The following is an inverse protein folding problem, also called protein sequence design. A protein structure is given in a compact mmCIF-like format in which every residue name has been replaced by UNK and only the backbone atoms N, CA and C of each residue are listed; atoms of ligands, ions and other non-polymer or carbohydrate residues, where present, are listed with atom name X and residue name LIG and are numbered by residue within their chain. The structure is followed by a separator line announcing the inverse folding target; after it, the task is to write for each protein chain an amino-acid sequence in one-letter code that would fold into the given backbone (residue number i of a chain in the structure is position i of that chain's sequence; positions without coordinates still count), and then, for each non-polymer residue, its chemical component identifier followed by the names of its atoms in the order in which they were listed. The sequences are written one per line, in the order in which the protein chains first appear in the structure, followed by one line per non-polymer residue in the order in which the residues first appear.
data_IF_602072224045
#
_entry.id   IF_602072224045
#
_cell.length_a   1.000
_cell.length_b   1.000
_cell.length_c   1.000
_cell.angle_alpha   90.00
_cell.angle_beta   90.00
_cell.angle_gamma   90.00
#
_symmetry.space_group_name_H-M   'P 1'
#
loop_
_entity.id
_entity.type
_entity.pdbx_description
1 polymer ?
#
# COMPACT_ATOMS: atom_id res chain seq x y z
N UNK A 1 -0.82 11.19 32.80
CA UNK A 1 -0.62 10.13 34.11
C UNK A 1 -0.81 8.78 33.20
N UNK A 2 -0.04 7.89 32.93
CA UNK A 2 0.56 6.85 33.79
C UNK A 2 -0.06 5.69 33.75
N UNK A 3 0.53 5.06 32.39
CA UNK A 3 -0.16 3.26 32.65
C UNK A 3 -0.03 2.58 33.54
N UNK A 4 -0.78 1.77 33.78
CA UNK A 4 -0.80 1.13 34.66
C UNK A 4 -1.44 -0.45 34.25
N UNK A 5 -0.47 -1.11 34.26
CA UNK A 5 -0.01 -2.96 34.01
C UNK A 5 -1.27 -3.41 34.65
N UNK A 6 -2.31 -4.01 33.90
CA UNK A 6 -2.22 -5.49 34.25
C UNK A 6 -2.67 -6.02 33.15
N UNK A 7 -2.29 -7.22 33.42
CA UNK A 7 -2.46 -8.81 32.48
C UNK A 7 -4.18 -8.95 32.45
N UNK A 8 -4.72 -8.05 31.58
CA UNK A 8 -5.83 -9.10 30.66
C UNK A 8 -5.37 -9.29 29.11
N UNK A 9 -5.96 -9.76 28.41
CA UNK A 9 -5.43 -9.57 26.81
C UNK A 9 -6.05 -8.11 26.05
N UNK A 10 -5.24 -7.18 26.14
CA UNK A 10 -5.73 -5.95 25.62
C UNK A 10 -6.49 -5.85 24.31
N UNK A 11 -7.60 -5.63 24.72
CA UNK A 11 -8.47 -5.22 23.81
C UNK A 11 -7.71 -4.25 22.56
N UNK A 12 -7.62 -4.91 21.08
CA UNK A 12 -6.90 -3.95 20.27
C UNK A 12 -8.43 -2.91 19.52
N UNK A 13 -8.46 -1.86 19.08
CA UNK A 13 -9.20 -1.44 18.66
C UNK A 13 -8.78 -0.17 17.59
N UNK A 14 -9.30 0.06 16.27
CA UNK A 14 -8.99 1.11 15.57
C UNK A 14 -10.01 2.16 15.54
N UNK A 15 -9.89 2.70 15.52
CA UNK A 15 -11.23 3.66 15.51
C UNK A 15 -10.99 5.03 14.73
N UNK A 16 -11.91 5.57 14.16
CA UNK A 16 -12.42 6.89 13.01
C UNK A 16 -13.65 8.04 13.82
N UNK A 17 -13.60 8.61 14.03
CA UNK A 17 -14.74 9.44 13.95
C UNK A 17 -15.17 10.99 13.53
N UNK A 18 -14.99 10.79 11.88
CA UNK A 18 -14.72 11.82 11.28
C UNK A 18 -15.85 12.91 10.95
N UNK A 19 -17.22 12.63 11.69
CA UNK A 19 -18.32 13.79 11.83
C UNK A 19 -18.72 13.82 10.17
N UNK A 20 -18.58 13.04 9.10
CA UNK A 20 -18.47 12.65 8.14
C UNK A 20 -20.13 13.03 7.47
N UNK A 21 -20.45 13.96 6.43
CA UNK A 21 -22.26 14.25 6.00
C UNK A 21 -21.86 12.86 5.02
N UNK A 22 -23.14 12.33 4.40
CA UNK A 22 -23.25 11.53 3.74
C UNK A 22 -24.11 12.48 2.41
N UNK A 23 -23.65 11.70 1.64
CA UNK A 23 -24.08 12.75 0.46
C UNK A 23 -25.40 12.38 0.23
N UNK A 24 -26.62 12.97 -0.46
CA UNK A 24 -27.51 12.48 -0.38
C UNK A 24 -27.14 11.94 -2.06
N UNK A 25 -28.29 11.03 -3.17
CA UNK A 25 -28.43 11.19 -4.28
C UNK A 25 -27.31 10.72 -5.07
N UNK A 26 -26.43 9.95 -4.41
CA UNK A 26 -25.63 9.54 -5.17
C UNK A 26 -24.75 8.30 -4.33
N UNK A 27 -25.21 7.01 -4.95
CA UNK A 27 -24.81 5.80 -4.68
C UNK A 27 -23.58 5.62 -5.26
N UNK A 28 -23.64 6.74 -6.32
CA UNK A 28 -21.79 6.15 -6.79
C UNK A 28 -20.70 7.01 -6.07
N UNK A 29 -20.91 7.95 -5.42
CA UNK A 29 -20.21 9.20 -4.42
C UNK A 29 -20.27 8.73 -3.24
N UNK A 30 -19.97 7.30 -2.26
CA UNK A 30 -20.38 7.22 -1.04
C UNK A 30 -19.50 8.03 -0.36
N UNK A 31 -20.10 8.52 1.12
CA UNK A 31 -19.11 9.12 2.12
C UNK A 31 -18.17 7.92 2.38
N UNK A 32 -16.76 8.15 2.39
CA UNK A 32 -15.93 7.41 2.65
C UNK A 32 -14.86 8.01 3.56
N UNK A 33 -14.69 7.28 4.64
CA UNK A 33 -13.44 7.56 5.24
C UNK A 33 -12.60 6.41 5.33
N UNK A 34 -10.97 6.90 5.69
CA UNK A 34 -10.35 6.02 5.94
C UNK A 34 -9.45 5.76 7.16
N UNK A 35 -9.09 4.50 7.84
CA UNK A 35 -8.10 3.91 8.75
C UNK A 35 -6.62 3.20 8.03
N UNK A 36 -5.43 3.89 8.18
CA UNK A 36 -4.40 3.82 7.82
C UNK A 36 -3.97 3.00 9.30
N UNK A 37 -3.64 1.62 8.89
CA UNK A 37 -2.91 0.67 10.18
C UNK A 37 -1.50 0.11 9.80
N UNK A 38 -0.81 0.55 10.99
CA UNK A 38 0.62 0.12 10.87
C UNK A 38 0.13 -0.57 11.99
N UNK A 39 0.38 -1.81 11.82
CA UNK A 39 0.21 -3.16 13.41
C UNK A 39 0.37 -4.43 12.30
N UNK A 40 0.89 -5.34 12.95
CA UNK A 40 1.12 -6.45 12.47
C UNK A 40 0.42 -7.86 12.86
N UNK A 41 0.17 -8.73 12.41
CA UNK A 41 -0.64 -10.04 12.77
C UNK A 41 -1.75 -10.29 11.99
N UNK A 42 -2.46 -11.13 12.49
CA UNK A 42 -3.17 -11.93 11.18
C UNK A 42 -4.74 -11.90 12.00
N UNK A 43 -5.75 -11.43 11.45
CA UNK A 43 -6.88 -11.18 11.69
C UNK A 43 -7.64 -13.00 11.74
N UNK A 44 -7.69 -13.37 13.25
CA UNK A 44 -8.55 -14.82 13.51
C UNK A 44 -10.34 -14.21 13.85
N UNK A 45 -10.35 -13.51 14.31
CA UNK A 45 -11.65 -12.57 14.13
C UNK A 45 -12.02 -11.07 13.90
N UNK A 46 -12.98 -10.26 13.83
CA UNK A 46 -13.16 -9.32 13.51
C UNK A 46 -14.25 -8.80 14.33
N UNK A 47 -14.80 -7.55 14.78
CA UNK A 47 -16.07 -7.06 14.78
C UNK A 47 -15.33 -5.20 14.38
N UNK A 48 -17.13 -5.26 13.92
CA UNK A 48 -17.20 -3.82 13.74
C UNK A 48 -17.93 -2.96 14.21
N UNK A 49 -18.05 -1.66 14.83
CA UNK A 49 -18.14 -0.81 15.17
C UNK A 49 -19.27 0.11 14.11
N UNK A 50 -20.20 0.46 14.27
CA UNK A 50 -20.96 1.74 13.12
C UNK A 50 -21.82 2.87 14.21
N UNK A 51 -21.47 3.87 14.23
CA UNK A 51 -22.45 5.05 14.42
C UNK A 51 -22.71 5.88 13.48
N UNK A 52 -23.65 5.63 12.91
CA UNK A 52 -24.46 6.53 11.90
C UNK A 52 -25.77 7.04 12.40
N UNK A 53 -25.43 8.74 12.23
CA UNK A 53 -27.06 8.91 12.39
C UNK A 53 -27.62 9.35 10.98
N UNK A 54 -28.61 9.04 10.96
CA UNK A 54 -29.80 9.22 9.49
C UNK A 54 -31.20 8.81 9.33
N UNK A 55 -31.83 9.63 8.90
CA UNK A 55 -33.14 9.84 9.05
C UNK A 55 -34.43 8.56 8.33
N UNK A 56 -33.53 7.79 7.67
CA UNK A 56 -34.38 6.85 7.22
C UNK A 56 -33.11 6.08 7.08
N UNK A 57 -33.33 4.44 7.63
CA UNK A 57 -31.88 3.45 7.22
C UNK A 57 -31.86 2.84 6.26
N UNK A 58 -32.95 2.19 5.94
CA UNK A 58 -33.33 1.76 4.77
C UNK A 58 -32.86 1.94 3.20
N UNK A 59 -32.15 3.19 2.98
CA UNK A 59 -31.75 3.71 1.87
C UNK A 59 -29.97 3.42 2.17
N UNK A 60 -29.58 3.04 3.19
CA UNK A 60 -28.32 3.06 3.51
C UNK A 60 -27.56 1.60 2.94
N UNK A 61 -26.43 2.22 2.27
CA UNK A 61 -25.27 0.67 1.88
C UNK A 61 -24.04 0.78 2.28
N UNK A 62 -24.09 0.14 3.08
CA UNK A 62 -22.25 0.43 4.07
C UNK A 62 -21.33 -0.73 3.60
N UNK A 63 -19.95 -0.81 3.04
CA UNK A 63 -19.32 -1.60 3.20
C UNK A 63 -18.23 -1.25 3.61
N UNK A 64 -16.60 -2.46 3.73
CA UNK A 64 -15.40 -2.51 4.28
C UNK A 64 -15.13 -2.87 3.00
N UNK A 65 -13.63 -2.14 2.89
CA UNK A 65 -12.17 -2.43 1.53
C UNK A 65 -11.51 -2.63 2.86
N UNK A 66 -10.64 -3.59 3.16
CA UNK A 66 -9.26 -3.66 3.22
C UNK A 66 -8.62 -4.09 2.28
N UNK A 67 -7.41 -2.94 2.15
CA UNK A 67 -6.68 -3.02 1.08
C UNK A 67 -5.04 -3.38 1.80
N UNK A 68 -4.49 -4.26 1.36
CA UNK A 68 -3.09 -4.78 1.86
C UNK A 68 -1.95 -4.20 0.66
N UNK A 69 -0.69 -3.62 0.94
CA UNK A 69 0.19 -3.32 -0.26
C UNK A 69 1.18 -4.16 0.26
N UNK A 70 1.20 -5.62 -0.60
CA UNK A 70 1.86 -6.67 -0.58
C UNK A 70 2.70 -6.81 -1.74
N UNK A 71 3.88 -7.00 -1.71
CA UNK A 71 4.74 -7.06 -3.50
C UNK A 71 4.26 -8.50 -3.91
N UNK A 72 4.19 -8.43 -4.97
CA UNK A 72 4.61 -7.53 -6.35
C UNK A 72 3.00 -6.70 -6.59
N UNK A 73 1.99 -7.48 -5.76
CA UNK A 73 1.32 -6.05 -5.93
C UNK A 73 -0.13 -6.52 -4.76
N UNK A 74 -0.98 -5.71 -4.51
CA UNK A 74 -2.23 -5.21 -3.52
C UNK A 74 -2.90 -6.02 -3.67
N UNK A 75 -3.01 -6.88 -2.37
CA UNK A 75 -4.68 -7.21 -2.07
C UNK A 75 -5.90 -6.50 -2.07
N UNK A 76 -6.77 -6.52 -1.97
CA UNK A 76 -8.24 -6.13 -1.31
C UNK A 76 -9.24 -7.44 -1.49
N UNK A 77 -9.91 -7.07 -0.32
CA UNK A 77 -10.46 -7.45 0.25
C UNK A 77 -12.14 -6.80 0.44
N UNK A 78 -12.99 -6.72 0.15
CA UNK A 78 -14.45 -5.46 -0.09
C UNK A 78 -15.57 -6.58 0.35
N UNK A 79 -16.06 -5.95 1.53
CA UNK A 79 -17.85 -6.76 2.50
C UNK A 79 -18.38 -5.93 2.32
N UNK A 80 -19.92 -6.26 1.89
CA UNK A 80 -21.05 -5.30 2.19
C UNK A 80 -21.91 -5.63 3.34
N UNK A 81 -21.44 -5.02 4.69
CA UNK A 81 -21.81 -4.77 6.18
C UNK A 81 -23.72 -5.19 6.10
N UNK A 82 -23.62 -4.18 5.71
CA UNK A 82 -25.16 -3.44 5.40
C UNK A 82 -25.80 -3.40 3.94
N UNK A 83 -27.29 -3.67 4.01
CA UNK A 83 -27.64 -3.14 2.10
C UNK A 83 -29.30 -3.11 2.34
N UNK A 84 -29.66 -1.74 3.04
CA UNK A 84 -30.64 -1.21 2.77
C UNK A 84 -32.07 -1.88 3.64
N UNK A 85 -31.14 -2.00 5.05
CA UNK A 85 -32.21 -2.61 6.10
C UNK A 85 -33.29 -2.67 6.30
N UNK A 86 -33.85 -3.34 6.89
CA UNK A 86 -35.25 -3.28 6.82
C UNK A 86 -36.12 -4.02 5.68
N UNK A 87 -35.64 -4.67 4.72
CA UNK A 87 -36.41 -5.21 3.48
C UNK A 87 -37.25 -6.54 4.01
N UNK A 88 -37.03 -7.07 5.23
CA UNK A 88 -37.91 -7.52 5.63
C UNK A 88 -38.54 -7.76 6.24
N UNK A 89 -38.98 -6.50 6.59
CA UNK A 89 -39.83 -5.42 7.38
C UNK A 89 -40.88 -4.73 6.41
N UNK A 90 -40.31 -4.07 5.63
CA UNK A 90 -40.58 -3.55 4.06
C UNK A 90 -40.00 -3.78 3.30
N UNK A 91 -40.50 -4.75 2.02
CA UNK A 91 -39.99 -5.01 0.62
C UNK A 91 -39.68 -3.97 -0.68
N UNK A 92 -40.49 -3.05 0.21
CA UNK A 92 -40.01 -1.64 -0.92
C UNK A 92 -38.74 -0.78 -0.48
N UNK A 93 -38.83 -0.56 1.06
CA UNK A 93 -37.98 0.72 1.09
C UNK A 93 -36.92 0.70 2.28
N UNK A 94 -37.10 -0.47 3.06
CA UNK A 94 -35.98 -0.79 4.36
C UNK A 94 -37.20 -0.20 5.27
N UNK A 95 -36.31 -0.24 6.42
CA UNK A 95 -36.44 0.78 7.86
C UNK A 95 -36.73 1.87 7.44
N UNK A 96 -37.81 2.52 7.86
CA UNK A 96 -38.13 4.10 7.73
C UNK A 96 -38.12 4.51 9.12
N UNK A 97 -36.83 4.11 10.27
CA UNK A 97 -37.02 4.66 11.48
C UNK A 97 -35.03 4.88 11.56
N UNK A 98 -34.90 5.80 12.53
CA UNK A 98 -33.58 6.85 12.41
C UNK A 98 -32.37 5.80 13.58
N UNK A 99 -31.21 5.77 12.41
CA UNK A 99 -30.26 6.07 13.33
C UNK A 99 -29.64 4.47 13.17
N UNK A 100 -28.25 4.12 13.42
CA UNK A 100 -27.47 3.12 13.64
C UNK A 100 -26.50 3.06 14.59
N UNK A 101 -26.46 2.45 15.81
CA UNK A 101 -25.57 2.00 17.03
C UNK A 101 -25.23 0.88 17.21
N UNK A 102 -24.47 0.08 16.30
CA UNK A 102 -24.32 -1.16 16.09
C UNK A 102 -23.07 -2.07 15.93
N UNK A 103 -22.36 -3.06 17.12
CA UNK A 103 -21.33 -3.70 16.85
C UNK A 103 -22.14 -4.62 15.80
N UNK A 104 -21.02 -5.00 14.79
CA UNK A 104 -21.42 -6.18 13.86
C UNK A 104 -19.90 -7.67 14.32
N UNK A 105 -20.92 -8.56 14.32
CA UNK A 105 -19.89 -9.58 14.71
C UNK A 105 -20.83 -10.73 14.44
N UNK A 106 -20.00 -11.40 13.83
CA UNK A 106 -19.99 -12.94 13.64
C UNK A 106 -20.89 -13.98 14.35
N UNK A 107 -20.58 -13.44 15.31
CA UNK A 107 -21.04 -14.41 16.66
C UNK A 107 -22.28 -13.81 16.72
N UNK A 108 -23.32 -13.03 17.01
CA UNK A 108 -24.47 -12.39 16.70
C UNK A 108 -25.26 -13.70 16.06
N UNK A 109 -26.76 -13.61 16.53
CA UNK A 109 -27.90 -14.61 15.80
C UNK A 109 -28.88 -13.80 15.36
N UNK A 110 -29.04 -12.58 15.68
CA UNK A 110 -29.65 -12.31 14.08
C UNK A 110 -28.80 -11.21 12.83
N UNK A 111 -29.14 -10.59 12.20
CA UNK A 111 -28.71 -10.06 11.12
C UNK A 111 -29.18 -8.50 11.63
N UNK A 112 -28.34 -7.48 11.04
CA UNK A 112 -28.67 -6.35 11.56
C UNK A 112 -29.69 -5.53 10.62
N UNK A 113 -29.68 -6.49 9.06
CA UNK A 113 -30.70 -6.09 8.41
C UNK A 113 -31.97 -6.26 8.61
N UNK A 114 -32.17 -7.43 9.27
CA UNK A 114 -33.60 -7.62 9.70
C UNK A 114 -34.07 -6.32 11.00
N UNK A 115 -33.23 -5.53 11.58
CA UNK A 115 -33.47 -4.57 12.70
C UNK A 115 -34.86 -3.81 12.26
N UNK A 116 -35.20 -3.35 12.98
CA UNK A 116 -36.19 -1.99 12.51
C UNK A 116 -37.23 -1.40 13.82
N UNK A 117 -36.63 -1.13 14.85
CA UNK A 117 -37.05 -0.65 15.76
C UNK A 117 -37.44 0.58 15.73
N UNK A 118 -38.76 1.27 16.56
CA UNK A 118 -39.62 2.62 16.11
C UNK A 118 -38.73 3.21 17.39
N UNK A 119 -37.20 2.52 18.39
CA UNK A 119 -36.57 3.19 19.31
C UNK A 119 -35.60 3.46 18.72
N UNK A 120 -34.94 4.72 18.77
CA UNK A 120 -33.83 5.15 18.01
C UNK A 120 -32.69 4.55 18.86
N UNK A 121 -31.43 4.07 18.50
CA UNK A 121 -30.94 3.60 16.89
C UNK A 121 -31.99 2.43 17.42
N UNK A 122 -32.43 2.43 15.60
CA UNK A 122 -33.22 1.61 14.95
C UNK A 122 -32.62 0.28 14.80
N UNK A 123 -31.16 0.20 14.19
CA UNK A 123 -30.41 -1.10 14.60
C UNK A 123 -29.09 -0.69 15.99
N UNK A 124 -29.38 -1.54 16.59
CA UNK A 124 -28.54 -1.48 18.02
C UNK A 124 -28.26 -2.81 18.30
N UNK A 125 -27.27 -2.40 19.90
CA UNK A 125 -26.52 -4.09 20.14
C UNK A 125 -25.55 -4.51 19.51
N UNK A 126 -25.80 -5.77 19.43
CA UNK A 126 -24.99 -7.14 18.90
C UNK A 126 -25.17 -7.26 17.77
N UNK A 127 -24.64 -7.63 16.36
CA UNK A 127 -25.95 -8.05 14.83
C UNK A 127 -24.45 -8.59 14.21
N UNK A 128 -25.30 -9.36 13.33
CA UNK A 128 -24.40 -9.75 12.47
C UNK A 128 -24.95 -9.36 11.20
N UNK A 129 -23.81 -8.95 10.14
CA UNK A 129 -23.55 -8.07 8.97
C UNK A 129 -24.15 -9.03 7.91
N UNK A 130 -24.39 -8.46 6.52
CA UNK A 130 -25.32 -9.15 6.04
C UNK A 130 -24.65 -9.95 4.65
N UNK A 131 -22.73 -9.77 4.70
CA UNK A 131 -21.93 -10.69 4.61
C UNK A 131 -20.93 -11.08 5.64
N UNK A 132 -20.47 -12.06 6.13
CA UNK A 132 -19.64 -12.26 7.39
C UNK A 132 -18.31 -11.54 7.07
N UNK A 133 -17.95 -11.24 8.66
CA UNK A 133 -16.32 -10.73 9.09
C UNK A 133 -15.10 -12.17 8.89
N UNK A 134 -15.47 -12.68 8.98
CA UNK A 134 -14.63 -13.76 8.77
C UNK A 134 -13.86 -14.36 7.87
N UNK A 135 -14.57 -13.48 6.38
CA UNK A 135 -14.02 -12.89 5.27
C UNK A 135 -12.40 -12.62 5.52
N UNK A 136 -11.93 -11.52 6.43
CA UNK A 136 -11.04 -11.16 6.88
C UNK A 136 -10.18 -11.70 7.50
N UNK A 137 -10.58 -13.23 8.03
CA UNK A 137 -9.81 -14.24 8.46
C UNK A 137 -8.78 -14.63 7.96
N UNK A 138 -7.13 -14.57 8.52
CA UNK A 138 -6.10 -15.20 8.15
C UNK A 138 -5.67 -13.54 7.51
N UNK A 139 -5.97 -12.79 6.89
CA UNK A 139 -5.41 -11.31 6.56
C UNK A 139 -4.97 -10.49 7.49
N UNK A 140 -3.88 -9.74 7.14
CA UNK A 140 -2.86 -8.90 8.15
C UNK A 140 -3.46 -7.81 8.79
N UNK A 141 -3.53 -7.57 9.50
CA UNK A 141 -4.72 -6.30 10.05
C UNK A 141 -4.17 -4.82 9.59
N UNK A 142 -2.81 -5.45 9.21
CA UNK A 142 -2.30 -3.66 8.69
C UNK A 142 -2.46 -3.43 7.29
N UNK A 143 -2.89 -2.49 7.24
CA UNK A 143 -3.29 -1.73 5.63
C UNK A 143 -4.04 -0.70 5.58
N UNK A 144 -4.79 -0.58 4.42
CA UNK A 144 -5.93 0.58 4.61
C UNK A 144 -7.07 0.00 4.53
N UNK A 145 -7.75 0.56 5.96
CA UNK A 145 -8.99 0.49 5.45
C UNK A 145 -9.93 1.12 5.24
N UNK A 146 -10.89 1.29 4.45
CA UNK A 146 -12.12 2.36 4.16
C UNK A 146 -13.47 1.97 4.42
N UNK A 147 -14.02 2.39 5.23
CA UNK A 147 -15.65 2.40 5.59
C UNK A 147 -16.22 3.35 4.45
N UNK A 148 -17.24 2.92 3.57
CA UNK A 148 -18.18 3.96 2.41
C UNK A 148 -19.43 3.63 3.17
N UNK A 149 -20.06 4.46 2.93
CA UNK A 149 -21.60 4.78 3.62
C UNK A 149 -22.27 5.35 2.44
N UNK A 150 -23.28 4.84 1.53
CA UNK A 150 -24.15 5.10 0.46
C UNK A 150 -25.27 5.42 0.52
N UNK A 151 -26.03 6.71 0.22
CA UNK A 151 -28.20 6.51 0.40
C UNK A 151 -28.31 6.89 -0.69
N UNK A 152 -29.25 5.69 -0.70
CA UNK A 152 -29.96 5.90 -1.92
C UNK A 152 -31.16 6.65 -2.49
N UNK A 153 -31.58 7.35 -1.39
CA UNK A 153 -32.47 8.48 -1.71
C UNK A 153 -32.14 9.63 -1.71
N UNK A 154 -33.18 10.39 -1.71
CA UNK A 154 -32.79 12.11 -2.01
C UNK A 154 -33.46 12.74 -1.13
N UNK A 155 -34.66 12.53 -0.17
CA UNK A 155 -35.13 13.13 1.01
C UNK A 155 -34.55 13.10 2.33
N UNK A 156 -33.58 12.10 2.83
CA UNK A 156 -32.51 12.47 3.97
C UNK A 156 -31.60 12.35 3.68
N UNK A 157 -30.93 13.07 4.67
CA UNK A 157 -29.90 13.14 5.09
C UNK A 157 -29.09 12.53 6.45
N UNK A 158 -27.80 12.37 6.48
CA UNK A 158 -27.17 11.62 7.78
C UNK A 158 -25.64 12.14 7.60
N UNK A 159 -25.43 11.77 8.79
CA UNK A 159 -23.68 11.91 9.52
C UNK A 159 -23.02 9.78 9.59
N UNK A 160 -21.42 10.03 9.19
CA UNK A 160 -21.15 9.28 9.86
C UNK A 160 -20.44 10.00 10.89
N UNK A 161 -20.77 9.13 11.86
CA UNK A 161 -20.35 9.88 13.43
C UNK A 161 -18.75 9.33 13.59
N UNK A 162 -19.30 7.70 13.85
CA UNK A 162 -18.38 7.24 14.39
C UNK A 162 -18.12 5.24 13.86
N UNK A 163 -17.00 4.94 13.15
CA UNK A 163 -16.50 3.46 13.60
C UNK A 163 -14.94 3.28 13.77
N UNK A 164 -14.82 1.77 13.96
CA UNK A 164 -14.07 0.96 14.62
C UNK A 164 -14.37 -0.67 14.25
N UNK A 165 -12.45 -0.69 14.28
CA UNK A 165 -12.39 -2.16 14.16
C UNK A 165 -11.73 -2.86 15.59
N UNK A 166 -12.40 -4.25 15.76
CA UNK A 166 -12.38 -4.86 17.05
C UNK A 166 -11.45 -5.77 16.37
N UNK A 167 -10.34 -6.14 16.26
CA UNK A 167 -9.75 -7.50 15.80
C UNK A 167 -9.27 -8.58 16.89
N UNK A 168 -9.22 -9.55 17.01
CA UNK A 168 -8.51 -10.46 17.87
C UNK A 168 -7.34 -11.34 16.58
N UNK A 169 -6.00 -11.01 16.91
CA UNK A 169 -5.17 -10.91 16.23
C UNK A 169 -4.44 -12.55 16.98
N UNK A 170 -4.23 -13.00 16.07
CA UNK A 170 -3.46 -14.33 15.73
C UNK A 170 -1.61 -13.35 15.87
N UNK A 171 -0.79 -13.12 16.16
CA UNK A 171 0.37 -12.95 16.18
C UNK A 171 1.21 -13.77 15.33
N UNK A 172 1.09 -13.61 14.18
CA UNK A 172 2.46 -14.36 13.22
C UNK A 172 3.76 -14.11 13.88
N UNK A 173 4.63 -14.78 14.51
CA UNK A 173 5.97 -14.64 14.47
C UNK A 173 6.31 -13.74 13.16
N UNK A 174 6.69 -12.42 13.09
CA UNK A 174 6.91 -11.75 12.29
C UNK A 174 8.29 -12.22 12.22
N UNK A 175 8.46 -13.24 10.97
CA UNK A 175 10.14 -13.63 10.84
C UNK A 175 10.64 -12.06 9.38
N UNK A 176 11.02 -11.12 10.57
CA UNK A 176 11.08 -9.90 9.69
C UNK A 176 12.99 -10.60 8.88
N UNK A 177 12.60 -10.18 7.36
CA UNK A 177 13.75 -11.33 6.34
C UNK A 177 14.87 -10.93 7.32
N UNK A 178 16.03 -12.31 7.52
CA UNK A 178 16.85 -12.08 8.21
C UNK A 178 17.04 -12.11 9.66
N UNK A 179 15.85 -12.07 10.30
CA UNK A 179 15.93 -12.52 11.75
C UNK A 179 15.29 -14.08 12.24
N UNK A 180 16.10 -14.50 12.28
CA UNK A 180 16.06 -16.65 12.53
C UNK A 180 15.67 -16.55 13.90
N UNK A 181 16.00 -16.16 15.00
CA UNK A 181 15.44 -16.18 16.30
C UNK A 181 14.20 -15.54 16.57
N UNK A 182 13.74 -14.83 15.74
CA UNK A 182 12.21 -14.13 15.51
C UNK A 182 12.19 -12.81 17.11
N UNK A 183 12.94 -12.31 17.23
CA UNK A 183 13.41 -11.09 18.57
C UNK A 183 12.67 -9.95 17.97
N UNK A 184 12.21 -10.35 16.83
CA UNK A 184 12.01 -8.98 16.64
C UNK A 184 12.78 -7.96 15.25
N UNK A 185 14.31 -8.17 15.67
CA UNK A 185 15.64 -7.30 15.58
C UNK A 185 16.29 -8.67 14.78
N UNK A 186 16.78 -7.88 13.10
CA UNK A 186 18.22 -8.50 12.65
C UNK A 186 19.35 -8.32 13.38
N UNK A 187 19.99 -8.83 13.76
CA UNK A 187 21.36 -8.82 14.33
C UNK A 187 22.31 -10.07 14.44
N UNK A 188 23.02 -9.63 15.41
CA UNK A 188 24.47 -10.84 15.65
C UNK A 188 23.67 -11.70 15.55
N UNK A 189 22.95 -12.12 16.96
CA UNK A 189 22.21 -13.35 17.04
C UNK A 189 21.80 -14.20 16.12
N UNK A 190 20.81 -13.25 14.96
CA UNK A 190 20.19 -14.46 13.60
C UNK A 190 21.59 -14.74 12.72
N UNK A 191 22.69 -14.46 12.74
CA UNK A 191 23.95 -14.22 12.13
C UNK A 191 25.11 -15.17 12.44
N UNK A 192 24.62 -15.42 14.04
CA UNK A 192 24.69 -16.60 14.89
C UNK A 192 24.43 -17.87 14.54
N UNK A 193 22.70 -17.65 14.06
CA UNK A 193 22.01 -18.88 13.27
C UNK A 193 22.31 -19.51 12.12
N UNK A 194 22.67 -18.51 11.29
CA UNK A 194 22.91 -18.86 9.80
C UNK A 194 24.41 -19.27 9.40
N UNK A 195 25.20 -18.61 10.31
CA UNK A 195 26.35 -19.15 10.87
C UNK A 195 26.68 -20.96 11.27
N UNK A 196 25.83 -21.34 12.50
CA UNK A 196 25.50 -22.46 13.00
C UNK A 196 25.30 -23.37 11.82
N UNK A 197 23.79 -23.02 10.75
CA UNK A 197 23.69 -23.62 10.07
C UNK A 197 24.35 -23.80 8.90
N UNK A 198 25.36 -22.78 8.30
CA UNK A 198 25.52 -22.98 6.64
C UNK A 198 26.24 -24.05 6.59
N UNK A 199 25.56 -24.59 4.51
CA UNK A 199 25.66 -24.98 4.31
C UNK A 199 24.67 -26.54 4.21
N UNK A 200 24.10 -26.46 5.79
CA UNK A 200 23.22 -27.55 6.05
C UNK A 200 21.60 -27.93 4.80
N UNK A 201 20.72 -29.02 5.09
CA UNK A 201 19.85 -29.01 3.79
C UNK A 201 18.67 -29.37 5.02
N UNK A 202 17.70 -29.72 4.51
CA UNK A 202 16.21 -29.25 4.98
C UNK A 202 16.19 -28.37 6.35
N UNK A 203 16.53 -27.21 6.03
CA UNK A 203 16.19 -26.61 7.18
C UNK A 203 15.19 -25.51 7.27
N UNK A 204 14.82 -24.90 8.08
CA UNK A 204 14.01 -24.21 7.83
C UNK A 204 14.04 -22.51 8.63
N UNK A 205 12.71 -21.46 8.28
CA UNK A 205 13.27 -20.11 8.80
C UNK A 205 14.00 -19.71 9.76
N UNK A 206 13.61 -20.55 10.87
CA UNK A 206 14.59 -20.69 12.40
C UNK A 206 15.82 -21.25 12.54
N UNK A 207 15.94 -21.82 11.24
CA UNK A 207 17.42 -22.62 11.27
C UNK A 207 18.19 -21.53 10.38
N UNK A 208 17.37 -20.68 10.08
CA UNK A 208 18.43 -19.30 8.96
C UNK A 208 18.23 -19.54 7.41
N UNK A 209 17.46 -19.99 6.99
CA UNK A 209 17.01 -20.53 5.52
C UNK A 209 16.24 -19.53 5.15
N UNK A 210 16.20 -18.10 4.87
CA UNK A 210 15.31 -16.82 5.03
C UNK A 210 14.95 -17.07 3.15
N UNK A 211 15.45 -17.89 2.36
CA UNK A 211 14.90 -18.26 0.58
C UNK A 211 14.12 -18.99 0.54
N UNK A 212 13.88 -20.28 1.74
CA UNK A 212 12.74 -21.43 2.01
C UNK A 212 13.26 -22.68 1.13
N UNK A 213 14.26 -22.52 0.74
CA UNK A 213 14.91 -23.58 -0.38
C UNK A 213 15.21 -24.89 -0.04
N UNK A 214 15.75 -25.16 1.40
CA UNK A 214 15.69 -25.82 2.28
C UNK A 214 16.98 -26.20 2.33
N UNK A 215 18.08 -24.93 2.30
CA UNK A 215 19.45 -24.52 2.13
C UNK A 215 19.60 -23.46 3.61
N UNK A 216 20.45 -23.46 3.96
CA UNK A 216 21.20 -22.10 4.88
C UNK A 216 22.81 -21.52 3.75
N UNK A 217 22.85 -20.67 2.74
CA UNK A 217 23.83 -20.78 2.00
C UNK A 217 23.87 -18.99 1.58
N UNK A 218 24.76 -18.80 0.77
CA UNK A 218 25.23 -17.20 1.22
C UNK A 218 24.04 -16.23 0.45
N UNK A 219 22.74 -16.67 -0.01
CA UNK A 219 21.78 -16.38 -0.46
C UNK A 219 20.63 -15.79 0.59
N UNK A 220 20.92 -16.62 1.56
CA UNK A 220 20.21 -16.23 3.16
C UNK A 220 20.84 -15.08 3.69
N UNK A 221 22.44 -14.92 4.19
CA UNK A 221 23.71 -14.28 4.44
C UNK A 221 22.96 -12.94 3.28
N UNK A 222 22.58 -12.70 2.29
CA UNK A 222 22.38 -12.12 1.33
C UNK A 222 21.16 -11.19 2.43
N UNK A 223 20.04 -12.35 2.43
CA UNK A 223 19.19 -11.58 2.90
C UNK A 223 19.04 -11.17 4.28
N UNK A 224 19.94 -11.41 5.21
CA UNK A 224 20.11 -11.39 6.38
C UNK A 224 20.81 -9.72 6.26
N UNK A 225 21.99 -9.99 5.44
CA UNK A 225 22.99 -8.52 5.20
C UNK A 225 21.90 -7.26 5.01
N UNK A 226 20.83 -7.30 3.97
CA UNK A 226 19.94 -6.71 3.55
C UNK A 226 18.90 -6.24 4.36
N UNK A 227 18.83 -6.78 5.39
CA UNK A 227 18.09 -6.25 6.56
C UNK A 227 18.63 -6.20 8.31
N UNK A 228 20.12 -5.94 8.25
CA UNK A 228 20.39 -5.72 9.32
C UNK A 228 20.12 -4.21 9.97
N UNK A 229 20.06 -4.67 11.32
CA UNK A 229 19.66 -3.49 11.99
C UNK A 229 18.15 -3.34 12.10
N UNK A 230 17.21 -3.48 10.82
CA UNK A 230 15.87 -3.63 10.70
C UNK A 230 15.33 -4.04 12.17
N UNK A 231 14.11 -3.58 12.24
CA UNK A 231 13.42 -4.01 13.90
C UNK A 231 12.05 -4.14 13.02
N UNK A 232 11.40 -5.18 13.59
CA UNK A 232 9.64 -5.08 13.68
C UNK A 232 9.25 -4.19 14.57
N UNK A 233 8.58 -2.89 15.09
CA UNK A 233 7.82 -2.49 15.52
C UNK A 233 6.46 -2.42 15.69
N UNK A 234 6.26 -3.59 15.71
CA UNK A 234 4.89 -4.11 16.26
C UNK A 234 4.61 -4.41 17.67
N UNK A 235 5.62 -4.33 18.20
CA UNK A 235 6.02 -5.12 20.25
C UNK A 235 6.23 -3.63 20.53
N UNK A 236 5.40 -2.44 21.01
CA UNK A 236 5.29 -2.12 21.97
C UNK A 236 6.77 -0.96 22.28
N UNK A 237 7.07 0.06 21.60
CA UNK A 237 7.98 1.38 21.81
C UNK A 237 6.94 2.40 21.18
N UNK A 238 6.30 3.11 22.42
CA UNK A 238 6.05 4.79 21.52
C UNK A 238 7.15 5.46 20.64
N UNK A 239 6.74 5.93 19.53
CA UNK A 239 7.58 6.84 19.70
C UNK A 239 8.05 7.94 19.59
N UNK A 240 8.76 7.68 20.77
CA UNK A 240 9.60 9.46 20.88
C UNK A 240 10.45 9.40 19.74
N UNK A 241 9.82 10.54 19.03
CA UNK A 241 10.95 10.56 17.88
C UNK A 241 12.09 11.06 18.38
N UNK A 242 13.06 10.12 17.79
CA UNK A 242 14.20 10.74 17.84
C UNK A 242 14.19 11.85 16.81
N UNK A 243 14.86 13.33 17.39
CA UNK A 243 14.93 13.83 16.68
C UNK A 243 16.24 14.00 15.86
N UNK A 244 16.76 13.43 14.82
CA UNK A 244 17.63 13.38 14.11
C UNK A 244 17.85 14.57 13.38
N UNK A 245 18.51 15.72 13.89
CA UNK A 245 18.91 16.93 13.37
C UNK A 245 19.99 16.35 12.06
N UNK A 246 19.73 15.56 11.32
CA UNK A 246 20.38 15.89 9.87
C UNK A 246 19.94 16.64 8.95
N UNK A 247 21.08 17.45 9.63
CA UNK A 247 21.68 18.65 8.92
C UNK A 247 22.64 17.97 7.19
N UNK A 248 22.00 18.13 6.52
CA UNK A 248 22.46 17.75 5.23
C UNK A 248 22.94 19.51 4.94
N UNK A 249 24.63 19.59 4.43
CA UNK A 249 25.34 20.31 3.99
C UNK A 249 25.18 20.51 2.34
N UNK A 250 23.91 21.29 1.66
CA UNK A 250 23.70 21.67 0.42
C UNK A 250 25.51 21.53 -0.19
N UNK A 251 26.03 20.90 -1.56
CA UNK A 251 27.13 21.13 -1.77
C UNK A 251 27.05 22.78 -2.48
N UNK A 252 27.88 23.25 -1.87
CA UNK A 252 28.29 24.82 -2.50
C UNK A 252 28.27 24.85 -3.86
N UNK A 253 27.24 25.76 -4.69
CA UNK A 253 27.36 25.93 -6.28
C UNK A 253 28.88 26.70 -6.27
N UNK A 254 29.74 25.91 -7.09
CA UNK A 254 31.14 26.67 -7.29
C UNK A 254 30.66 27.65 -8.52
N UNK A 255 30.75 28.91 -8.36
CA UNK A 255 30.87 29.90 -9.40
C UNK A 255 32.10 30.41 -9.94
N UNK A 256 32.14 30.22 -11.12
CA UNK A 256 33.44 30.19 -11.92
C UNK A 256 33.07 32.16 -12.36
N UNK A 257 34.03 32.38 -11.90
CA UNK A 257 34.13 33.90 -12.38
C UNK A 257 34.57 34.22 -13.87
N UNK A 258 33.65 34.84 -14.31
CA UNK A 258 34.20 35.60 -16.09
C UNK A 258 35.39 36.39 -15.49
N UNK A 259 36.53 36.04 -16.18
CA UNK A 259 37.39 37.21 -16.31
C UNK A 259 37.43 37.55 -17.63
N UNK A 260 37.08 38.62 -18.10
CA UNK A 260 36.86 39.26 -19.33
C UNK A 260 38.15 39.83 -20.02
N UNK A 261 38.47 38.87 -21.19
CA UNK A 261 39.59 39.42 -21.83
C UNK A 261 39.23 39.30 -23.67
N UNK A 262 39.68 40.59 -23.91
CA UNK A 262 39.45 40.69 -25.35
C UNK A 262 40.37 40.89 -26.17
N UNK A 263 40.25 39.93 -27.20
CA UNK A 263 41.08 39.73 -28.05
C UNK A 263 40.51 39.81 -29.54
N UNK A 264 40.67 40.20 -30.47
CA UNK A 264 39.70 40.93 -31.77
C UNK A 264 40.06 39.81 -33.09
N UNK A 265 39.30 40.00 -34.05
CA UNK A 265 38.74 38.78 -35.01
C UNK A 265 40.06 38.54 -36.03
N UNK A 266 40.11 37.78 -36.40
CA UNK A 266 40.30 37.07 -37.59
C UNK A 266 40.18 35.90 -38.23
N UNK A 267 39.15 35.25 -39.08
CA UNK A 267 39.40 34.51 -39.66
C UNK A 267 40.29 33.72 -40.47
N UNK A 268 40.50 32.52 -40.02
CA UNK A 268 41.18 31.11 -41.01
C UNK A 268 40.29 29.54 -40.72
N UNK A 269 40.17 28.88 -41.55
CA UNK A 269 39.65 27.42 -41.66
C UNK A 269 40.92 26.93 -41.37
N UNK A 270 40.51 25.83 -40.75
CA UNK A 270 41.75 24.33 -40.89
C UNK A 270 41.43 23.09 -40.24
N UNK A 271 41.28 21.94 -40.74
CA UNK A 271 40.39 20.82 -40.67
C UNK A 271 41.42 20.06 -39.67
N UNK A 272 41.25 18.98 -38.45
CA UNK A 272 41.19 17.77 -37.68
C UNK A 272 42.80 17.77 -37.55
N UNK A 273 43.34 16.93 -36.95
CA UNK A 273 42.74 15.10 -36.65
C UNK A 273 42.70 14.56 -35.30
N UNK A 274 42.30 13.86 -34.77
CA UNK A 274 42.30 12.32 -34.11
C UNK A 274 42.75 12.52 -32.66
N UNK A 275 42.06 11.49 -31.90
CA UNK A 275 42.92 10.36 -30.64
C UNK A 275 42.09 9.31 -30.56
N UNK A 276 42.88 8.10 -30.73
CA UNK A 276 42.70 6.68 -30.48
C UNK A 276 42.29 6.55 -28.88
N UNK A 277 41.37 5.67 -28.56
CA UNK A 277 41.20 5.27 -27.19
C UNK A 277 41.82 4.01 -26.58
N UNK A 278 41.15 3.21 -25.65
CA UNK A 278 41.57 2.15 -24.97
C UNK A 278 40.48 1.93 -24.51
N UNK A 279 39.96 0.47 -24.95
CA UNK A 279 38.62 -0.51 -24.39
C UNK A 279 39.31 -1.48 -23.38
N UNK A 280 39.11 -1.99 -22.25
CA UNK A 280 38.74 -2.80 -22.14
C UNK A 280 37.48 -3.72 -22.22
N UNK A 281 37.63 -5.47 -22.48
CA UNK A 281 37.23 -6.31 -22.38
C UNK A 281 36.76 -6.70 -21.12
N UNK A 282 35.47 -7.33 -21.30
CA UNK A 282 34.68 -8.22 -20.13
C UNK A 282 33.79 -8.06 -19.30
N UNK A 283 32.55 -7.88 -20.13
CA UNK A 283 31.06 -8.31 -19.20
C UNK A 283 30.40 -8.75 -20.47
N UNK A 284 29.62 -9.77 -19.93
CA UNK A 284 28.67 -10.55 -20.65
C UNK A 284 27.37 -10.22 -20.73
N UNK A 285 26.73 -8.70 -21.04
CA UNK A 285 25.55 -8.40 -21.31
C UNK A 285 25.49 -9.14 -22.72
N UNK A 286 24.12 -10.51 -22.65
CA UNK A 286 23.53 -10.73 -23.36
C UNK A 286 22.11 -9.53 -23.91
N UNK A 287 22.02 -8.92 -24.52
CA UNK A 287 20.87 -8.48 -25.23
C UNK A 287 20.38 -9.83 -26.43
N UNK A 288 18.92 -10.44 -25.32
CA UNK A 288 17.91 -11.22 -26.38
C UNK A 288 17.22 -10.24 -27.20
N UNK A 289 17.20 -10.65 -28.54
CA UNK A 289 16.42 -9.82 -29.63
C UNK A 289 15.25 -10.25 -29.64
N UNK A 290 13.42 -9.61 -29.37
CA UNK A 290 12.58 -10.07 -29.70
C UNK A 290 12.45 -9.34 -31.18
N UNK A 291 12.50 -10.66 -31.92
CA UNK A 291 12.05 -10.01 -33.52
C UNK A 291 10.28 -10.43 -33.68
N UNK A 292 10.01 -9.37 -33.97
CA UNK A 292 8.15 -8.92 -34.27
C UNK A 292 7.90 -9.32 -35.76
N UNK A 293 7.36 -10.49 -35.98
CA UNK A 293 6.87 -10.56 -37.27
C UNK A 293 5.73 -9.92 -37.60
N UNK A 294 6.23 -8.62 -39.09
CA UNK A 294 5.19 -7.90 -39.67
C UNK A 294 3.94 -8.76 -40.54
N UNK A 295 2.94 -8.76 -40.45
CA UNK A 295 2.19 -9.04 -41.63
C UNK A 295 1.51 -8.11 -42.43
N UNK A 296 1.59 -7.62 -43.46
CA UNK A 296 1.12 -6.21 -44.07
C UNK A 296 1.55 -6.28 -45.52
N UNK A 297 0.69 -6.05 -46.33
CA UNK A 297 1.68 -6.13 -48.05
C UNK A 297 1.65 -4.57 -48.15
N UNK A 298 2.67 -4.17 -49.12
CA UNK A 298 3.24 -3.52 -50.07
C UNK A 298 2.61 -1.94 -50.16
N UNK A 299 3.37 -1.02 -49.47
CA UNK A 299 4.16 0.43 -50.54
C UNK A 299 4.45 1.06 -49.39
N UNK A 300 5.37 1.01 -48.68
CA UNK A 300 6.15 2.19 -48.39
C UNK A 300 7.54 1.30 -47.86
N UNK A 301 9.18 1.86 -48.44
CA UNK A 301 10.19 1.34 -47.43
C UNK A 301 10.40 2.18 -46.59
N UNK A 302 10.55 1.96 -45.55
CA UNK A 302 11.22 3.01 -43.89
C UNK A 302 12.50 2.28 -43.70
N UNK A 303 13.72 2.89 -43.81
CA UNK A 303 15.06 2.14 -42.85
C UNK A 303 15.04 2.25 -42.00
N UNK A 304 15.08 0.53 -41.43
CA UNK A 304 15.83 0.03 -39.90
C UNK A 304 15.76 0.94 -39.28
N UNK A 305 15.25 1.79 -38.15
CA UNK A 305 16.28 2.43 -36.77
C UNK A 305 15.80 1.93 -35.61
N UNK A 306 17.15 1.89 -34.89
CA UNK A 306 17.21 0.81 -33.32
C UNK A 306 16.95 2.07 -32.41
N UNK A 307 15.30 1.49 -32.06
CA UNK A 307 14.82 2.49 -31.07
C UNK A 307 15.58 1.80 -29.62
N UNK A 308 16.47 2.87 -29.25
CA UNK A 308 16.85 2.56 -27.78
C UNK A 308 16.12 3.39 -26.56
N UNK A 309 15.95 1.97 -25.39
CA UNK A 309 15.08 2.66 -24.42
C UNK A 309 15.67 2.49 -23.37
N UNK A 310 16.25 3.45 -22.82
CA UNK A 310 16.82 3.91 -21.09
C UNK A 310 16.15 4.08 -20.22
N UNK A 311 15.51 3.37 -19.06
CA UNK A 311 14.60 3.38 -18.15
C UNK A 311 15.46 3.96 -17.12
N UNK A 312 15.28 5.18 -16.74
CA UNK A 312 15.98 5.76 -15.32
C UNK A 312 14.98 5.39 -14.60
N UNK A 313 15.36 4.92 -13.31
CA UNK A 313 14.33 4.49 -12.18
C UNK A 313 14.02 5.92 -11.38
N UNK A 314 13.18 6.17 -11.40
CA UNK A 314 12.63 7.60 -10.39
C UNK A 314 12.70 7.26 -8.89
N UNK A 315 13.89 7.92 -8.34
CA UNK A 315 13.39 8.69 -6.92
C UNK A 315 12.09 8.73 -6.59
N UNK A 316 11.90 8.29 -5.20
CA UNK A 316 10.14 8.84 -5.00
C UNK A 316 10.47 10.17 -4.32
N UNK A 317 10.61 11.21 -4.96
CA UNK A 317 9.98 12.59 -4.85
C UNK A 317 10.12 13.89 -5.87
N UNK A 318 8.22 13.87 -5.92
CA UNK A 318 8.04 14.79 -6.96
C UNK A 318 7.11 14.38 -7.87
N UNK A 319 5.31 14.60 -7.66
CA UNK A 319 4.70 14.68 -8.59
C UNK A 319 4.96 15.98 -9.38
N UNK A 320 5.58 15.58 -11.08
CA UNK A 320 5.09 16.87 -11.49
C UNK A 320 4.84 16.51 -13.20
N UNK A 321 4.27 17.02 -13.99
CA UNK A 321 3.32 16.51 -15.23
C UNK A 321 4.56 15.43 -16.33
N UNK A 322 4.46 15.03 -16.50
CA UNK A 322 4.97 14.32 -17.69
C UNK A 322 4.78 14.76 -18.87
N UNK A 323 5.41 16.00 -19.59
CA UNK A 323 5.12 16.37 -21.02
C UNK A 323 5.92 15.49 -21.80
N UNK A 324 5.14 14.97 -22.73
CA UNK A 324 5.91 13.77 -23.72
C UNK A 324 6.09 15.03 -24.77
N UNK A 325 7.49 15.09 -24.86
CA UNK A 325 8.30 15.50 -25.82
C UNK A 325 8.69 14.73 -26.93
N UNK A 326 7.72 14.50 -28.14
CA UNK A 326 8.49 13.63 -29.16
C UNK A 326 9.74 14.70 -29.79
N UNK A 327 10.67 13.58 -30.02
CA UNK A 327 11.78 14.35 -30.79
C UNK A 327 11.70 14.18 -32.14
N UNK A 328 11.25 14.76 -33.06
CA UNK A 328 11.43 14.15 -34.64
C UNK A 328 12.45 15.05 -34.95
N UNK A 329 13.76 14.37 -35.47
CA UNK A 329 15.38 14.75 -35.91
C UNK A 329 14.98 14.88 -36.97
N UNK A 330 14.36 15.75 -38.24
CA UNK A 330 14.37 15.92 -39.18
C UNK A 330 15.78 16.29 -40.42
N UNK A 331 16.23 15.57 -41.06
CA UNK A 331 17.72 15.91 -41.55
C UNK A 331 16.99 16.80 -43.02
N UNK A 332 17.21 18.13 -42.95
CA UNK A 332 16.78 19.14 -44.57
C UNK A 332 18.06 18.78 -45.39
N UNK A 333 17.79 18.06 -46.73
CA UNK A 333 18.23 18.49 -47.70
C UNK A 333 18.35 19.86 -47.70
N UNK A 334 18.72 20.53 -48.07
CA UNK A 334 18.90 21.63 -49.44
C UNK A 334 19.26 21.29 -50.49
N UNK A 335 18.22 21.42 -51.56
CA UNK A 335 18.86 21.06 -52.91
C UNK A 335 19.66 22.37 -53.73
N UNK A 336 20.39 23.11 -53.54
CA UNK A 336 21.01 23.55 -55.32
C UNK A 336 22.30 22.65 -55.54
#
# INVERSE_FOLDING_TARGET
MSQLSTGAGELLEFTSSPSLSIPDRKPEIPAKDQLVIDHTGNISALNVYLDISHTYIGDLVVKLDHIVYTFPLPTMTSLLLLDRPGMSHDAEFGCDSDDIDVLLSDTATAYASDQCSMDHPAIRGVARPDHQLSAFNGEAIGGLWRLSVADHSDADQGTLNNWRLEPVLVSIPQTLPGDANGDGVVDVADLGIVGANFNANNMQWVSGDFTGDGLVDVSDLGILGANWGNRDLSGKQSMQALVLNAVVPEPATVEVPLLSEVVPASNTFFNSPGFYGIGDKNAPFKLKTIDFVNIGSEKETWGIGNLYYAQAIPEPATLSLLATGLLLVGRRRKMK
#
